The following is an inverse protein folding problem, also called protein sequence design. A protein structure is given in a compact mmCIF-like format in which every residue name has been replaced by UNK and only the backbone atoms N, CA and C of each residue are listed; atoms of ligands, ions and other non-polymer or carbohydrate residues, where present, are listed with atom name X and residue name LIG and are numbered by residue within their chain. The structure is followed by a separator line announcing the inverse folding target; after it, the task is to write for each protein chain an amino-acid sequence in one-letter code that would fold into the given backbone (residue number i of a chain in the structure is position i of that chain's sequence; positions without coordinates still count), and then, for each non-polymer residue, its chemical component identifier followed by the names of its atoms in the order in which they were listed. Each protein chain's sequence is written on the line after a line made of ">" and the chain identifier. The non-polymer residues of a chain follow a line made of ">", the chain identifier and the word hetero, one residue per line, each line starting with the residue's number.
data_IF_738637994223
#
_entry.id   IF_738637994223
#
_cell.length_a   1.000
_cell.length_b   1.000
_cell.length_c   1.000
_cell.angle_alpha   90.00
_cell.angle_beta   90.00
_cell.angle_gamma   90.00
#
_symmetry.space_group_name_H-M   'P 1'
#
loop_
_entity.id
_entity.type
_entity.pdbx_description
1 polymer ?
#
# COMPACT_ATOMS: atom_id res chain seq x y z
N UNK A 1 23.48 -8.54 33.05
CA UNK A 1 22.82 -9.17 32.49
C UNK A 1 21.43 -8.33 32.15
N UNK A 2 21.28 -8.05 31.06
CA UNK A 2 20.17 -7.44 30.87
C UNK A 2 19.28 -8.29 29.92
N UNK A 3 18.67 -9.18 29.98
CA UNK A 3 17.91 -10.19 29.25
C UNK A 3 16.66 -9.28 28.44
N UNK A 4 16.73 -8.80 27.00
CA UNK A 4 15.50 -7.70 26.47
C UNK A 4 14.49 -9.07 26.07
N UNK A 5 13.69 -9.22 26.93
CA UNK A 5 12.25 -9.98 25.90
C UNK A 5 11.49 -9.06 25.35
N UNK A 6 11.79 -9.08 24.25
CA UNK A 6 10.86 -8.26 23.18
C UNK A 6 10.05 -9.51 22.40
N UNK A 7 9.09 -9.70 22.92
CA UNK A 7 8.20 -10.53 21.88
C UNK A 7 7.39 -10.24 21.68
N UNK A 8 7.05 -9.32 20.45
CA UNK A 8 6.33 -9.38 19.97
C UNK A 8 5.81 -9.86 18.92
N UNK A 9 4.97 -11.10 18.47
CA UNK A 9 4.39 -12.03 17.57
C UNK A 9 4.33 -11.27 16.32
N UNK A 10 5.43 -11.37 15.67
CA UNK A 10 5.25 -10.64 14.22
C UNK A 10 4.16 -11.47 13.48
N UNK A 11 2.74 -10.47 13.05
CA UNK A 11 2.16 -10.92 12.07
C UNK A 11 3.02 -10.09 11.21
N UNK A 12 3.44 -11.16 10.11
CA UNK A 12 4.17 -11.22 9.21
C UNK A 12 3.11 -10.04 7.82
N UNK A 13 3.02 -9.24 8.26
CA UNK A 13 1.93 -8.29 7.15
C UNK A 13 2.32 -8.03 5.97
N UNK A 14 2.04 -9.00 5.18
CA UNK A 14 2.64 -8.70 3.49
C UNK A 14 2.28 -8.00 2.83
N UNK A 15 2.78 -6.79 2.44
CA UNK A 15 2.45 -5.83 2.07
C UNK A 15 2.65 -6.00 0.61
N UNK A 16 1.57 -5.64 -0.24
CA UNK A 16 1.51 -5.86 -1.22
C UNK A 16 1.55 -4.54 -2.00
N UNK A 17 1.69 -4.83 -3.23
CA UNK A 17 1.95 -3.21 -4.25
C UNK A 17 1.58 -3.27 -5.44
N UNK A 18 0.80 -2.58 -5.81
CA UNK A 18 0.30 -2.30 -7.58
C UNK A 18 0.68 -1.15 -8.21
N UNK A 19 1.08 -0.92 -8.91
CA UNK A 19 1.13 -0.10 -10.29
C UNK A 19 -0.25 0.17 -10.37
N UNK A 20 -0.89 1.68 -10.60
CA UNK A 20 -2.41 2.10 -11.47
C UNK A 20 -1.96 3.14 -12.25
N UNK A 21 -1.18 4.18 -12.15
CA UNK A 21 -0.46 4.82 -12.83
C UNK A 21 0.81 4.82 -13.56
N UNK A 22 1.49 5.11 -14.79
CA UNK A 22 2.88 4.78 -14.81
C UNK A 22 3.03 6.20 -14.66
N UNK A 23 2.05 7.15 -15.17
CA UNK A 23 2.63 9.01 -15.11
C UNK A 23 1.49 9.59 -14.76
N UNK A 24 1.48 10.79 -14.22
CA UNK A 24 1.04 11.76 -14.30
C UNK A 24 0.00 11.53 -12.66
N UNK A 25 0.86 11.23 -11.51
CA UNK A 25 0.41 10.76 -10.60
C UNK A 25 -0.30 12.18 -9.66
N UNK A 26 -1.27 11.82 -9.38
CA UNK A 26 -2.43 13.03 -8.40
C UNK A 26 -2.57 12.69 -7.09
N UNK A 27 -1.74 12.80 -6.59
CA UNK A 27 -1.90 12.17 -4.52
C UNK A 27 -3.73 11.60 -4.35
N UNK A 28 -4.26 13.20 -4.54
CA UNK A 28 -5.97 12.77 -4.46
C UNK A 28 -6.47 11.84 -5.28
N UNK A 29 -6.36 11.97 -6.80
CA UNK A 29 -6.40 11.08 -7.48
C UNK A 29 -6.27 9.28 -7.13
N UNK A 30 -4.98 9.44 -7.05
CA UNK A 30 -4.27 8.11 -6.44
C UNK A 30 -4.79 7.37 -5.54
N UNK A 31 -4.88 8.06 -4.42
CA UNK A 31 -5.64 7.86 -2.63
C UNK A 31 -7.40 7.29 -3.20
N UNK A 32 -7.87 7.94 -4.01
CA UNK A 32 -9.20 7.62 -4.50
C UNK A 32 -9.31 6.52 -5.53
N UNK A 33 -8.39 6.20 -6.49
CA UNK A 33 -8.46 5.03 -7.46
C UNK A 33 -7.93 3.82 -6.39
N UNK A 34 -6.67 4.07 -5.65
CA UNK A 34 -6.55 2.91 -4.17
C UNK A 34 -7.65 2.40 -3.77
N UNK A 35 -8.33 3.77 -3.21
CA UNK A 35 -9.40 3.31 -1.97
C UNK A 35 -10.60 2.34 -3.07
N UNK A 36 -10.83 3.12 -4.32
CA UNK A 36 -12.05 2.25 -4.89
C UNK A 36 -11.73 0.63 -5.57
N UNK A 37 -10.59 0.70 -5.96
CA UNK A 37 -10.54 -0.83 -6.64
C UNK A 37 -9.62 -1.59 -5.46
N UNK A 38 -9.30 -1.03 -4.51
CA UNK A 38 -8.98 -2.13 -3.42
C UNK A 38 -10.08 -2.11 -1.91
N UNK A 39 -11.30 -1.45 -2.51
CA UNK A 39 -12.17 -1.22 -0.88
C UNK A 39 -12.99 -2.14 -0.28
N UNK A 40 -12.49 -3.96 -0.60
CA UNK A 40 -12.73 -4.94 -0.19
C UNK A 40 -11.23 -4.99 0.75
N UNK A 41 -10.44 -4.95 0.57
CA UNK A 41 -9.31 -4.91 1.38
C UNK A 41 -8.71 -3.97 2.64
N UNK A 42 -8.35 -4.42 3.72
CA UNK A 42 -7.84 -3.94 4.98
C UNK A 42 -7.23 -2.54 4.39
N UNK A 43 -7.60 -1.19 4.57
CA UNK A 43 -6.51 -0.43 4.82
C UNK A 43 -5.88 0.01 3.35
N UNK A 44 -6.32 -0.13 2.40
CA UNK A 44 -5.38 0.65 1.24
C UNK A 44 -5.35 1.99 1.07
N UNK A 45 -4.24 1.97 0.79
CA UNK A 45 -3.79 3.46 0.36
C UNK A 45 -3.07 3.32 -1.16
N UNK A 46 -2.95 4.35 -1.70
CA UNK A 46 -2.40 5.52 -2.22
C UNK A 46 -1.37 6.41 -2.18
N UNK A 47 -0.33 6.27 -2.88
CA UNK A 47 1.25 6.77 -2.67
C UNK A 47 1.50 7.26 -4.40
N UNK A 48 2.28 8.61 -4.77
CA UNK A 48 3.00 9.02 -5.82
C UNK A 48 4.25 8.89 -5.39
N UNK A 49 4.96 7.77 -5.93
CA UNK A 49 6.25 7.52 -5.83
C UNK A 49 7.38 8.08 -7.42
N UNK A 50 8.32 8.39 -7.33
CA UNK A 50 8.99 9.30 -8.30
C UNK A 50 9.43 8.07 -8.92
N UNK A 51 9.36 7.48 -10.37
CA UNK A 51 10.63 7.00 -11.07
C UNK A 51 11.54 7.47 -11.82
N UNK A 52 12.74 7.51 -10.86
CA UNK A 52 13.96 8.21 -11.24
C UNK A 52 14.94 7.85 -12.53
N UNK A 53 14.05 6.76 -13.68
CA UNK A 53 14.36 6.67 -14.79
C UNK A 53 13.67 7.44 -15.76
N UNK A 54 12.25 7.75 -15.40
CA UNK A 54 11.56 8.68 -16.70
C UNK A 54 11.19 9.92 -15.82
N UNK A 55 11.63 10.04 -14.82
CA UNK A 55 11.63 11.48 -14.09
C UNK A 55 9.82 11.92 -13.78
N UNK A 56 9.32 10.72 -13.62
CA UNK A 56 7.70 10.98 -13.64
C UNK A 56 7.21 10.50 -12.23
N UNK A 57 6.27 10.99 -11.73
CA UNK A 57 5.23 10.25 -10.71
C UNK A 57 4.32 9.13 -11.07
N UNK A 58 4.89 8.16 -10.29
CA UNK A 58 3.50 6.84 -10.93
C UNK A 58 2.72 6.50 -9.17
N UNK A 59 1.62 6.17 -9.37
CA UNK A 59 0.42 5.61 -8.55
C UNK A 59 1.02 4.27 -8.27
N UNK A 60 1.25 4.16 -7.23
CA UNK A 60 0.95 2.62 -6.56
C UNK A 60 0.25 2.80 -5.34
N UNK A 61 -0.59 1.70 -5.52
CA UNK A 61 -1.39 1.48 -4.82
C UNK A 61 -1.07 0.14 -3.20
N UNK A 62 -1.21 0.38 -2.43
CA UNK A 62 -0.24 -0.67 -1.42
C UNK A 62 -1.35 -1.60 -0.14
N UNK A 63 -1.46 -2.42 -0.24
CA UNK A 63 -2.95 -3.04 0.79
C UNK A 63 -2.14 -4.43 1.17
N UNK A 64 -2.83 -5.27 2.19
CA UNK A 64 -2.29 -6.19 2.84
C UNK A 64 -2.72 -7.66 1.79
N UNK A 65 -1.82 -8.03 1.42
CA UNK A 65 -1.84 -9.24 0.95
C UNK A 65 -2.82 -10.29 1.34
N UNK A 66 -2.33 -10.14 2.54
CA UNK A 66 -3.68 -11.21 3.36
C UNK A 66 -4.85 -10.70 3.81
N UNK A 67 -5.02 -9.72 3.81
CA UNK A 67 -6.55 -9.22 3.60
C UNK A 67 -7.61 -10.39 3.23
N UNK A 68 -7.82 -10.69 4.21
CA UNK A 68 -9.83 -11.18 3.45
C UNK A 68 -10.82 -10.11 3.07
N UNK A 69 -11.20 -10.18 2.23
CA UNK A 69 -12.23 -9.19 1.61
C UNK A 69 -13.06 -8.94 3.02
N UNK A 70 -12.93 -7.53 3.60
CA UNK A 70 -14.18 -7.03 4.51
C UNK A 70 -15.66 -6.87 3.96
N UNK A 71 -16.09 -8.15 4.42
CA UNK A 71 -17.77 -8.28 3.73
C UNK A 71 -18.41 -7.23 4.62
N UNK A 72 -18.99 -6.66 4.47
CA UNK A 72 -19.76 -5.44 4.97
C UNK A 72 -21.34 -5.62 4.64
#
# INVERSE_FOLDING_TARGET
>A
IISVISGISGVNVKRCEKLIQPTNCTIQKCRSDCSNMFKSLLEPFGECIQNTKTNTYECFCFYDCNATPHLV
#
